data_IF_607439710421
#
_entry.id   IF_607439710421
#
_cell.length_a   1.000
_cell.length_b   1.000
_cell.length_c   1.000
_cell.angle_alpha   90.00
_cell.angle_beta   90.00
_cell.angle_gamma   90.00
#
_symmetry.space_group_name_H-M   'P 1'
#
loop_
_entity.id
_entity.type
_entity.pdbx_description
1 polymer ?
#
# COMPACT_ATOMS: atom_id res chain seq x y z
N UNK A 1 -9.34 -20.31 -0.79
CA UNK A 1 -10.79 -19.43 -0.65
C UNK A 1 -10.97 -19.10 0.87
N UNK A 2 -11.47 -20.15 2.20
CA UNK A 2 -11.31 -19.46 3.15
C UNK A 2 -10.31 -18.38 4.17
N UNK A 3 -9.03 -19.00 4.11
CA UNK A 3 -7.82 -18.73 4.71
C UNK A 3 -7.38 -17.14 3.87
N UNK A 4 -7.36 -17.23 2.83
CA UNK A 4 -7.41 -15.78 1.59
C UNK A 4 -8.49 -14.86 2.22
N UNK A 5 -9.56 -15.11 2.31
CA UNK A 5 -10.90 -14.33 2.45
C UNK A 5 -11.02 -13.76 3.72
N UNK A 6 -10.63 -14.49 4.57
CA UNK A 6 -10.27 -13.93 6.41
C UNK A 6 -8.80 -13.48 6.37
N UNK A 7 -8.13 -13.19 5.59
CA UNK A 7 -6.28 -12.07 5.45
C UNK A 7 -6.62 -11.34 4.78
N UNK A 8 -7.37 -11.46 3.82
CA UNK A 8 -8.09 -10.20 2.93
C UNK A 8 -8.67 -9.53 3.96
N UNK A 9 -10.01 -9.37 4.40
CA UNK A 9 -10.69 -8.78 5.79
C UNK A 9 -9.55 -8.51 6.69
N UNK A 10 -8.71 -9.14 6.90
CA UNK A 10 -7.71 -8.74 7.98
C UNK A 10 -6.84 -7.43 7.52
N UNK A 11 -6.47 -8.00 6.19
CA UNK A 11 -5.61 -6.12 5.49
C UNK A 11 -6.16 -5.20 5.55
N UNK A 12 -7.81 -5.52 4.92
CA UNK A 12 -8.58 -4.31 4.69
C UNK A 12 -9.11 -3.65 6.21
N UNK A 13 -8.88 -4.10 7.51
CA UNK A 13 -8.89 -3.62 8.51
C UNK A 13 -7.83 -3.02 8.97
N UNK A 14 -6.60 -3.42 9.07
CA UNK A 14 -5.49 -2.75 8.99
C UNK A 14 -5.25 -1.65 8.00
N UNK A 15 -5.99 -1.04 7.10
CA UNK A 15 -5.71 -0.34 6.22
C UNK A 15 -6.22 0.67 7.03
N UNK A 16 -7.77 0.00 7.12
CA UNK A 16 -8.59 1.39 7.77
C UNK A 16 -8.37 1.73 8.93
N UNK A 17 -7.47 1.05 9.98
CA UNK A 17 -7.04 2.01 11.38
C UNK A 17 -6.01 2.23 10.83
N UNK A 18 -4.98 2.60 10.51
CA UNK A 18 -4.29 3.50 9.55
C UNK A 18 -4.84 4.54 9.06
N UNK A 19 -5.64 4.29 8.22
CA UNK A 19 -6.20 5.09 7.65
C UNK A 19 -7.08 6.36 8.89
N UNK A 20 -7.42 5.82 9.91
CA UNK A 20 -8.28 6.62 11.19
C UNK A 20 -7.32 7.11 12.30
N UNK A 21 -5.99 6.51 12.52
CA UNK A 21 -5.08 6.93 13.28
C UNK A 21 -4.46 7.44 12.86
N UNK A 22 -3.58 7.58 11.78
CA UNK A 22 -2.77 8.11 11.10
C UNK A 22 -3.16 9.08 10.35
N UNK A 23 -4.26 9.14 9.30
CA UNK A 23 -4.48 10.04 8.06
C UNK A 23 -5.65 11.03 8.93
N UNK A 24 -6.35 10.54 10.02
CA UNK A 24 -7.51 11.22 10.52
C UNK A 24 -8.43 10.88 9.25
N UNK A 25 -8.48 9.87 8.31
CA UNK A 25 -9.72 9.81 7.06
C UNK A 25 -10.30 8.60 7.18
N UNK A 26 -11.63 8.44 6.71
CA UNK A 26 -12.30 7.02 7.03
C UNK A 26 -11.61 6.01 6.19
N UNK A 27 -10.58 6.30 5.16
CA UNK A 27 -10.11 5.39 3.89
C UNK A 27 -8.51 5.73 3.45
N UNK A 28 -7.71 4.46 3.16
CA UNK A 28 -6.66 5.19 2.41
C UNK A 28 -6.99 5.66 0.91
N UNK A 29 -6.90 6.44 0.26
CA UNK A 29 -6.88 7.05 -1.26
C UNK A 29 -5.91 8.23 -1.27
N UNK A 30 -4.66 7.78 -2.16
CA UNK A 30 -3.51 8.46 -2.15
C UNK A 30 -4.46 9.37 -3.43
N UNK A 31 -4.76 10.96 -2.87
CA UNK A 31 -4.86 11.99 -4.21
C UNK A 31 -4.25 12.80 -4.71
N UNK A 32 -4.26 12.99 -6.08
CA UNK A 32 -3.20 14.12 -5.96
C UNK A 32 -4.11 15.30 -5.99
N UNK A 33 -4.19 16.35 -4.75
CA UNK A 33 -4.54 17.48 -5.01
C UNK A 33 -4.22 18.83 -5.85
N UNK A 34 -3.36 18.82 -6.22
CA UNK A 34 -3.22 20.32 -6.86
C UNK A 34 -1.87 19.58 -8.16
N UNK A 35 -2.32 19.36 -9.28
CA UNK A 35 -1.72 18.72 -10.42
C UNK A 35 -0.45 20.22 -10.68
N UNK A 36 -0.59 21.59 -10.48
CA UNK A 36 0.06 22.40 -10.30
C UNK A 36 1.24 22.56 -9.44
N UNK A 37 1.52 21.72 -8.24
CA UNK A 37 2.40 21.81 -7.56
C UNK A 37 2.29 20.19 -7.49
N UNK A 38 2.98 19.50 -8.00
CA UNK A 38 3.37 17.93 -8.61
C UNK A 38 4.30 17.59 -7.72
N UNK A 39 3.93 16.83 -6.50
CA UNK A 39 4.93 16.35 -5.65
C UNK A 39 5.70 15.08 -6.07
N UNK A 40 7.06 14.41 -5.50
CA UNK A 40 7.76 13.46 -5.50
C UNK A 40 6.77 11.95 -5.08
N UNK A 41 5.97 12.03 -4.16
CA UNK A 41 4.85 11.36 -4.23
C UNK A 41 3.90 11.24 -5.50
N UNK A 42 3.23 12.02 -5.72
CA UNK A 42 2.75 12.31 -7.28
C UNK A 42 3.16 11.26 -8.18
N UNK A 43 4.28 11.11 -8.43
CA UNK A 43 5.20 11.25 -9.29
C UNK A 43 5.19 9.70 -8.94
N UNK A 44 5.47 9.18 -7.80
CA UNK A 44 5.82 7.57 -7.02
C UNK A 44 4.83 7.24 -7.18
N UNK A 45 3.30 7.82 -6.90
CA UNK A 45 1.89 7.21 -7.34
C UNK A 45 1.98 7.02 -8.24
N UNK A 46 1.82 7.30 -9.57
CA UNK A 46 1.52 7.47 -10.49
C UNK A 46 2.06 6.05 -11.41
N UNK A 47 3.52 6.28 -11.42
CA UNK A 47 4.53 5.22 -11.48
C UNK A 47 4.10 3.92 -11.16
N UNK A 48 3.65 3.74 -9.77
CA UNK A 48 3.06 2.44 -8.97
C UNK A 48 1.83 2.11 -10.08
N UNK A 49 1.27 3.06 -10.23
CA UNK A 49 -0.08 2.70 -10.83
C UNK A 49 -0.28 2.26 -12.24
N UNK A 50 0.36 2.82 -13.14
CA UNK A 50 1.36 2.29 -14.44
C UNK A 50 1.70 0.54 -13.92
N UNK A 51 2.78 0.32 -13.34
CA UNK A 51 3.14 -1.11 -12.77
C UNK A 51 1.96 -1.58 -12.62
N UNK A 52 1.18 -1.53 -11.80
CA UNK A 52 -0.10 -2.29 -11.38
C UNK A 52 -1.18 -2.13 -12.59
N UNK A 53 -1.59 -1.71 -13.45
CA UNK A 53 -2.14 -1.22 -14.75
C UNK A 53 -1.64 -2.92 -15.58
N UNK A 54 -0.04 -3.34 -15.60
CA UNK A 54 0.38 -4.56 -16.14
C UNK A 54 0.85 -5.63 -15.31
N UNK A 55 0.26 -5.59 -13.90
CA UNK A 55 0.43 -6.98 -12.87
C UNK A 55 1.66 -7.15 -12.66
N UNK A 56 2.63 -5.45 -12.88
CA UNK A 56 3.90 -5.76 -12.71
C UNK A 56 4.29 -5.17 -11.22
N UNK A 57 3.83 -6.05 -10.04
CA UNK A 57 3.05 -6.24 -8.73
C UNK A 57 4.50 -6.05 -7.41
N UNK A 58 5.70 -6.74 -8.61
CA UNK A 58 7.12 -7.25 -7.54
C UNK A 58 7.96 -5.42 -7.46
N UNK A 59 7.70 -5.40 -8.68
CA UNK A 59 8.61 -3.59 -9.72
C UNK A 59 7.86 -2.89 -9.30
N UNK A 60 7.08 -2.51 -9.13
CA UNK A 60 5.77 -1.46 -7.96
C UNK A 60 6.32 -1.41 -6.64
N UNK A 61 6.24 -2.93 -5.87
CA UNK A 61 7.00 -2.50 -4.24
C UNK A 61 8.23 -2.42 -4.29
N UNK A 62 9.36 -2.76 -5.43
CA UNK A 62 10.34 -2.65 -5.27
C UNK A 62 10.44 -1.32 -5.65
N UNK A 63 10.25 -0.24 -6.53
CA UNK A 63 10.04 0.73 -6.59
C UNK A 63 8.95 1.96 -5.37
N UNK A 64 8.59 1.14 -4.76
CA UNK A 64 8.02 2.32 -3.11
C UNK A 64 9.11 2.05 -2.60
N UNK A 65 9.56 0.42 -2.41
CA UNK A 65 10.84 0.91 -1.46
C UNK A 65 11.88 1.78 -1.47
N UNK A 66 12.40 1.90 -2.71
CA UNK A 66 13.59 2.24 -3.47
C UNK A 66 13.40 3.91 -2.73
N UNK A 67 12.10 4.70 -2.98
CA UNK A 67 11.77 5.90 -2.70
C UNK A 67 11.18 6.26 -1.23
N UNK A 68 11.24 5.07 -0.67
CA UNK A 68 10.40 6.08 0.82
C UNK A 68 11.37 6.76 1.21
N UNK A 69 10.71 8.07 1.60
CA UNK A 69 10.98 9.15 2.70
C UNK A 69 10.56 9.25 3.86
N UNK A 70 11.07 8.12 5.12
CA UNK A 70 10.90 8.10 6.38
C UNK A 70 10.10 9.41 7.14
N UNK A 71 10.65 10.68 7.19
CA UNK A 71 10.41 11.70 7.39
C UNK A 71 8.56 12.52 7.00
N UNK A 72 8.32 11.72 5.90
CA UNK A 72 7.36 12.26 4.71
C UNK A 72 6.14 11.22 4.84
N UNK A 73 4.97 11.45 5.97
CA UNK A 73 4.30 10.77 5.74
C UNK A 73 3.12 10.07 4.47
N UNK A 74 3.48 11.26 3.48
CA UNK A 74 2.66 11.11 2.30
C UNK A 74 3.38 10.04 1.65
N UNK A 75 4.76 9.28 1.91
CA UNK A 75 5.13 8.35 1.49
C UNK A 75 4.63 6.82 1.94
N UNK A 76 3.90 7.16 3.52
CA UNK A 76 3.58 6.43 4.20
C UNK A 76 1.93 5.93 3.48
N UNK A 77 1.20 6.95 2.67
CA UNK A 77 -0.19 7.17 2.28
C UNK A 77 0.01 6.46 1.31
N UNK A 78 1.21 6.68 0.58
CA UNK A 78 1.11 5.82 -0.77
C UNK A 78 1.59 4.53 -0.46
N UNK A 79 2.37 4.22 0.40
CA UNK A 79 2.53 2.64 0.55
C UNK A 79 1.30 2.01 1.18
N UNK A 80 0.37 2.40 1.88
CA UNK A 80 -0.53 1.59 2.35
C UNK A 80 -1.96 1.95 1.24
N UNK A 81 -1.84 2.75 0.23
CA UNK A 81 -2.48 2.69 -1.06
C UNK A 81 -2.25 1.47 -1.60
N UNK A 82 -1.06 1.61 -2.14
CA UNK A 82 -0.38 0.37 -2.61
C UNK A 82 -0.68 -0.41 -2.48
N UNK A 83 -1.21 -1.28 -1.04
CA UNK A 83 -0.97 -2.46 -0.39
C UNK A 83 -2.70 -2.80 -0.58
N UNK A 84 -3.59 -1.51 -0.11
CA UNK A 84 -4.70 -1.42 -0.38
C UNK A 84 -5.58 -2.22 -1.95
N UNK A 85 -4.58 -1.39 -3.15
CA UNK A 85 -4.78 -1.83 -4.16
C UNK A 85 -4.39 -3.18 -4.56
N UNK A 86 -3.66 -3.89 -4.11
CA UNK A 86 -3.23 -5.05 -4.23
C UNK A 86 -4.26 -6.06 -3.58
N UNK A 87 -4.62 -5.41 -2.70
CA UNK A 87 -5.56 -6.58 -1.86
C UNK A 87 -6.90 -6.62 -2.27
N UNK A 88 -6.94 -5.95 -3.04
CA UNK A 88 -8.39 -5.86 -4.34
C UNK A 88 -8.21 -6.56 -5.24
N UNK A 89 -7.26 -6.93 -5.74
CA UNK A 89 -7.09 -7.87 -6.54
C UNK A 89 -7.65 -9.42 -6.29
N UNK A 90 -7.76 -10.22 -7.77
CA UNK A 90 -7.72 -11.64 -7.52
C UNK A 90 -6.42 -12.44 -7.16
N UNK A 91 -6.51 -13.50 -6.58
CA UNK A 91 -5.63 -14.49 -6.13
C UNK A 91 -4.46 -14.45 -7.66
N UNK A 92 -5.78 -15.14 -8.44
CA UNK A 92 -4.92 -15.30 -10.01
C UNK A 92 -4.14 -13.83 -10.87
N UNK A 93 -4.46 -12.79 -10.02
CA UNK A 93 -3.90 -11.45 -10.43
C UNK A 93 -2.18 -11.02 -9.88
N UNK A 94 -2.52 -11.32 -8.72
CA UNK A 94 -1.67 -11.56 -7.39
C UNK A 94 -0.44 -12.63 -7.57
N UNK A 95 -1.31 -13.75 -8.60
CA UNK A 95 -0.39 -14.81 -8.57
C UNK A 95 0.84 -14.62 -10.15
N UNK A 96 -0.05 -14.27 -10.96
CA UNK A 96 0.17 -13.25 -12.25
C UNK A 96 1.46 -12.10 -11.88
N UNK A 97 1.56 -11.12 -11.13
CA UNK A 97 2.73 -10.12 -10.15
C UNK A 97 3.34 -10.90 -9.86
N UNK A 98 3.59 -12.28 -9.19
CA UNK A 98 4.46 -12.97 -8.22
C UNK A 98 4.17 -12.77 -7.12
N UNK A 99 2.86 -12.39 -6.38
CA UNK A 99 2.77 -11.69 -5.61
C UNK A 99 1.60 -12.74 -4.58
N UNK A 100 2.06 -12.74 -3.01
CA UNK A 100 0.28 -13.52 -2.49
C UNK A 100 0.18 -12.23 -0.95
N UNK A 101 -1.48 -12.97 -0.46
CA UNK A 101 -1.51 -12.14 0.44
C UNK A 101 -0.82 -12.16 1.47
N UNK A 102 0.07 -13.17 1.66
CA UNK A 102 0.94 -13.29 2.94
C UNK A 102 1.72 -11.82 3.09
N UNK A 103 2.59 -11.97 1.50
CA UNK A 103 3.82 -10.91 1.04
C UNK A 103 2.82 -9.33 1.16
N UNK A 104 1.84 -9.00 1.14
CA UNK A 104 0.83 -7.71 1.68
C UNK A 104 0.77 -7.36 2.31
N UNK A 105 0.42 -8.38 3.57
CA UNK A 105 0.40 -8.07 5.28
C UNK A 105 2.00 -7.98 5.59
N UNK A 106 2.98 -8.98 5.01
CA UNK A 106 4.17 -8.37 5.44
C UNK A 106 4.95 -7.44 5.04
N UNK A 107 4.49 -6.60 3.98
CA UNK A 107 5.00 -5.59 3.49
C UNK A 107 4.30 -4.32 4.57
N UNK A 108 2.99 -3.96 4.86
CA UNK A 108 2.43 -3.51 5.62
C UNK A 108 3.44 -3.43 6.46
N UNK A 109 3.62 -4.35 7.26
CA UNK A 109 4.25 -4.51 8.35
C UNK A 109 5.60 -3.74 8.34
N UNK A 110 6.85 -4.48 7.36
CA UNK A 110 8.06 -3.17 7.25
C UNK A 110 7.82 -2.31 6.81
N UNK A 111 6.43 -1.67 6.06
CA UNK A 111 6.89 0.00 6.09
C UNK A 111 6.02 0.19 7.64
N UNK A 112 5.36 0.03 8.64
CA UNK A 112 5.33 0.11 9.61
C UNK A 112 6.74 0.52 10.22
N UNK A 113 7.22 -0.74 10.46
CA UNK A 113 8.51 -0.53 11.12
C UNK A 113 8.92 0.25 10.80
N UNK A 114 9.53 0.38 9.26
CA UNK A 114 10.33 1.55 8.86
C UNK A 114 9.89 2.86 9.05
N UNK A 115 8.55 3.08 9.27
CA UNK A 115 8.38 4.51 10.03
C UNK A 115 8.02 4.62 11.20
N UNK A 116 8.77 3.65 11.80
CA UNK A 116 8.36 3.43 13.61
C UNK A 116 7.11 3.81 13.96
N UNK A 117 6.03 3.11 13.26
CA UNK A 117 5.03 3.30 13.80
C UNK A 117 4.20 2.04 14.21
N UNK A 118 4.40 1.78 15.66
CA UNK A 118 3.47 0.82 16.65
C UNK A 118 2.36 1.01 16.59
N UNK A 119 1.36 -0.45 15.84
CA UNK A 119 0.21 -0.26 16.28
C UNK A 119 -0.42 -2.01 17.23
N UNK A 120 -0.94 -1.75 18.09
CA UNK A 120 -0.89 -2.56 18.92
C UNK A 120 -2.18 -3.38 18.50
N UNK A 121 -1.92 -5.02 18.39
CA UNK A 121 -2.37 -6.15 17.94
C UNK A 121 -2.14 -6.24 16.28
N UNK A 122 -1.05 -5.44 15.72
CA UNK A 122 0.02 -5.84 14.61
C UNK A 122 0.99 -6.55 14.29
#
# INVERSE_FOLDING_TARGET
>A
MYHQDWLMRKIENIVKIIAKIIFKKDDINYQIINQYKYTKTDFLHEEILKLLNSLKIDEAENLLFDNIEVKNLNYLNVAIDFYDRINKLSDEELEKGNFTRKEIESGIKDILEIFQINMPNF
#
